data_IF_835221598744
#
_entry.id   IF_835221598744
#
_cell.length_a   1.000
_cell.length_b   1.000
_cell.length_c   1.000
_cell.angle_alpha   90.00
_cell.angle_beta   90.00
_cell.angle_gamma   90.00
#
_symmetry.space_group_name_H-M   'P 1'
#
loop_
_entity.id
_entity.type
_entity.pdbx_description
1 polymer ?
#
# COMPACT_ATOMS: atom_id res chain seq x y z
N UNK A 1 11.29 7.54 -6.95
CA UNK A 1 11.25 7.74 -6.06
C UNK A 1 11.09 9.12 -5.71
N UNK A 2 11.11 9.90 -7.00
CA UNK A 2 10.80 11.12 -6.45
C UNK A 2 9.41 11.33 -6.92
N UNK A 3 8.26 10.18 -7.52
CA UNK A 3 7.22 10.56 -6.80
C UNK A 3 6.88 10.51 -5.82
N UNK A 4 6.78 9.15 -5.10
CA UNK A 4 7.22 8.71 -3.69
C UNK A 4 7.10 9.96 -2.73
N UNK A 5 7.87 10.48 -2.48
CA UNK A 5 9.09 11.98 -1.90
C UNK A 5 7.68 12.91 -1.90
N UNK A 6 7.63 13.37 -3.39
CA UNK A 6 6.60 14.66 -3.24
C UNK A 6 4.95 14.53 -3.31
N UNK A 7 4.80 12.80 -3.57
CA UNK A 7 3.44 12.43 -2.41
C UNK A 7 3.53 12.93 -1.33
N UNK A 8 4.43 12.30 -0.46
CA UNK A 8 5.06 12.57 0.86
C UNK A 8 4.66 14.09 1.59
N UNK A 9 5.11 14.45 0.34
CA UNK A 9 5.15 16.62 0.80
C UNK A 9 3.63 16.78 0.80
N UNK A 10 2.47 16.41 -0.08
CA UNK A 10 1.62 16.93 -0.33
C UNK A 10 1.62 17.72 -1.95
N UNK A 11 3.10 18.11 -2.65
CA UNK A 11 3.73 18.30 -4.00
C UNK A 11 3.02 17.37 -4.77
N UNK A 12 1.66 17.34 -5.44
CA UNK A 12 0.50 16.71 -6.12
C UNK A 12 1.28 17.34 -7.52
N UNK A 13 1.42 17.99 -8.17
CA UNK A 13 2.47 18.54 -9.59
C UNK A 13 3.42 17.59 -9.31
N UNK A 14 4.26 17.56 -8.68
CA UNK A 14 5.28 17.19 -8.87
C UNK A 14 5.22 15.84 -8.65
N UNK A 15 4.57 15.36 -7.89
CA UNK A 15 4.49 13.58 -8.11
C UNK A 15 3.52 13.33 -8.45
N UNK A 16 2.75 13.89 -9.81
CA UNK A 16 2.02 13.81 -10.92
C UNK A 16 2.66 13.76 -12.12
N UNK A 17 4.29 14.51 -12.38
CA UNK A 17 4.72 14.67 -13.35
C UNK A 17 5.78 13.78 -12.99
N UNK A 18 6.27 13.32 -12.15
CA UNK A 18 7.58 11.86 -11.79
C UNK A 18 6.49 11.12 -12.07
N UNK A 19 5.41 10.68 -11.98
CA UNK A 19 4.91 9.54 -11.91
C UNK A 19 4.70 8.90 -13.22
N UNK A 20 4.21 10.25 -13.99
CA UNK A 20 3.69 10.46 -15.28
C UNK A 20 4.63 10.29 -16.27
N UNK A 21 5.82 10.80 -16.35
CA UNK A 21 7.51 10.01 -16.76
C UNK A 21 7.59 8.96 -16.54
N UNK A 22 7.72 8.51 -15.58
CA UNK A 22 7.87 7.26 -15.52
C UNK A 22 7.07 6.01 -15.89
N UNK A 23 5.47 6.37 -16.25
CA UNK A 23 4.81 5.39 -16.74
C UNK A 23 5.00 5.41 -18.18
N UNK A 24 5.40 6.29 -18.43
CA UNK A 24 5.62 6.16 -19.92
C UNK A 24 6.51 5.33 -20.30
N UNK A 25 7.45 5.67 -19.90
CA UNK A 25 8.86 4.45 -20.17
C UNK A 25 8.56 2.85 -19.56
N UNK A 26 8.44 2.70 -18.65
CA UNK A 26 7.83 1.49 -17.99
C UNK A 26 6.31 1.39 -16.98
N UNK A 27 5.21 1.27 -17.93
CA UNK A 27 3.86 1.31 -17.28
C UNK A 27 3.01 -0.28 -17.40
N UNK A 28 3.47 -1.50 -17.54
CA UNK A 28 3.17 -2.80 -17.58
C UNK A 28 2.72 -2.91 -16.10
N UNK A 29 1.40 -3.72 -15.81
CA UNK A 29 1.10 -4.40 -15.25
C UNK A 29 1.07 -5.92 -15.39
N UNK A 30 1.06 -6.61 -14.17
CA UNK A 30 1.09 -7.63 -14.20
C UNK A 30 -0.60 -8.29 -14.20
N UNK A 31 -0.92 -9.02 -14.77
CA UNK A 31 -2.18 -9.89 -15.00
C UNK A 31 -2.12 -10.63 -13.83
N UNK A 32 -3.14 -10.61 -12.67
CA UNK A 32 -3.35 -11.49 -11.68
C UNK A 32 -4.38 -12.64 -11.92
N UNK A 33 -5.28 -12.46 -13.24
CA UNK A 33 -5.65 -13.61 -14.06
C UNK A 33 -4.67 -14.46 -14.26
N UNK A 34 -3.49 -14.63 -15.07
CA UNK A 34 -2.04 -15.31 -15.10
C UNK A 34 -1.62 -15.97 -14.33
N UNK A 35 -2.08 -15.82 -13.03
CA UNK A 35 -1.11 -16.38 -11.57
C UNK A 35 -1.89 -18.17 -11.76
N UNK A 36 -0.76 -18.82 -10.89
CA UNK A 36 -1.01 -19.78 -10.06
C UNK A 36 -1.07 -19.45 -8.81
N UNK A 37 -2.80 -19.46 -8.56
CA UNK A 37 -2.82 -19.46 -6.76
C UNK A 37 -2.70 -20.51 -6.34
N UNK A 38 -2.51 -22.08 -6.71
CA UNK A 38 -2.29 -23.26 -6.11
C UNK A 38 -1.11 -22.89 -5.50
N UNK A 39 0.17 -22.29 -6.04
CA UNK A 39 1.36 -22.42 -6.06
C UNK A 39 1.41 -21.65 -4.67
N UNK A 40 2.65 -22.15 -4.09
CA UNK A 40 2.99 -21.82 -2.28
C UNK A 40 3.01 -19.87 -2.24
N UNK A 41 3.45 -19.78 -3.16
CA UNK A 41 3.98 -18.23 -3.91
C UNK A 41 3.49 -18.04 -5.36
N UNK A 42 2.05 -17.17 -5.55
CA UNK A 42 2.11 -17.12 -6.66
C UNK A 42 2.51 -16.34 -7.63
N UNK A 43 3.39 -15.36 -7.06
CA UNK A 43 4.51 -14.49 -8.01
C UNK A 43 5.27 -15.10 -8.54
N UNK A 44 5.84 -14.34 -9.50
CA UNK A 44 7.67 -15.16 -10.04
C UNK A 44 8.67 -14.84 -9.44
N UNK A 45 9.46 -15.62 -9.01
CA UNK A 45 10.02 -16.11 -8.52
C UNK A 45 11.46 -15.25 -8.20
N UNK A 46 11.74 -14.63 -7.21
CA UNK A 46 12.79 -13.44 -7.12
C UNK A 46 12.60 -11.94 -7.84
N UNK A 47 11.04 -11.99 -8.17
CA UNK A 47 10.32 -11.15 -9.00
C UNK A 47 10.93 -11.47 -10.69
N UNK A 48 11.62 -12.48 -11.29
CA UNK A 48 12.15 -12.22 -12.27
C UNK A 48 10.70 -12.41 -13.31
N UNK A 49 11.05 -11.53 -14.36
CA UNK A 49 9.51 -11.42 -15.13
C UNK A 49 8.43 -10.96 -14.93
N UNK A 50 8.34 -10.51 -13.17
CA UNK A 50 7.62 -8.97 -12.77
C UNK A 50 7.36 -8.26 -13.71
N UNK A 51 6.85 -7.73 -14.66
CA UNK A 51 6.82 -6.43 -15.60
C UNK A 51 6.50 -5.18 -14.49
N UNK A 52 6.22 -5.07 -13.47
CA UNK A 52 6.14 -3.98 -12.21
C UNK A 52 7.45 -3.53 -11.76
N UNK A 53 7.87 -4.61 -11.70
CA UNK A 53 9.52 -4.04 -10.50
C UNK A 53 10.56 -3.18 -11.44
N UNK A 54 10.68 -1.87 -10.67
CA UNK A 54 11.28 -1.09 -11.15
C UNK A 54 12.96 -1.03 -10.59
N UNK A 55 12.56 -0.99 -9.16
CA UNK A 55 13.75 -1.33 -8.72
C UNK A 55 13.33 -2.50 -7.43
N UNK A 56 14.51 -3.49 -7.10
CA UNK A 56 14.65 -4.78 -6.71
C UNK A 56 15.06 -4.21 -5.17
N UNK A 57 13.95 -4.37 -4.26
CA UNK A 57 14.25 -4.14 -2.91
C UNK A 57 13.80 -5.21 -1.44
N UNK A 58 14.69 -6.00 -0.90
CA UNK A 58 13.78 -6.52 -0.01
C UNK A 58 14.54 -6.68 1.01
N UNK A 59 13.20 -6.42 2.13
CA UNK A 59 13.50 -6.34 3.79
C UNK A 59 12.90 -8.04 4.32
N UNK A 60 14.28 -8.68 5.16
CA UNK A 60 13.73 -9.35 6.25
C UNK A 60 12.68 -8.85 6.67
N UNK A 61 11.63 -10.20 7.39
CA UNK A 61 11.12 -9.55 8.68
C UNK A 61 12.14 -10.01 9.96
N UNK A 62 11.90 -8.99 10.76
CA UNK A 62 12.70 -9.43 12.46
C UNK A 62 11.32 -10.38 13.15
N UNK A 63 11.96 -10.69 13.86
CA UNK A 63 11.03 -11.87 14.61
C UNK A 63 9.48 -11.64 15.10
N UNK A 64 9.22 -10.61 15.36
CA UNK A 64 7.88 -9.93 14.99
C UNK A 64 7.18 -10.13 13.99
N UNK A 65 7.71 -9.99 13.04
CA UNK A 65 7.28 -10.09 11.41
C UNK A 65 6.78 -11.41 11.09
N UNK A 66 7.57 -12.66 12.29
CA UNK A 66 7.57 -13.89 11.29
C UNK A 66 5.97 -14.52 11.24
N UNK A 67 5.99 -15.35 10.07
CA UNK A 67 4.54 -15.84 9.90
C UNK A 67 4.26 -16.60 10.96
N UNK A 68 4.57 -17.13 11.85
CA UNK A 68 4.42 -17.60 13.33
C UNK A 68 3.48 -17.12 14.57
N UNK A 69 3.82 -15.44 14.00
CA UNK A 69 3.53 -14.44 14.94
C UNK A 69 2.56 -13.59 14.24
N UNK A 70 2.77 -13.46 13.29
CA UNK A 70 1.84 -12.35 12.27
C UNK A 70 0.94 -12.92 11.51
N UNK A 71 -0.65 -11.99 11.89
CA UNK A 71 -2.04 -12.38 10.73
C UNK A 71 -1.99 -10.94 10.49
N UNK A 72 -2.55 -11.41 9.09
CA UNK A 72 -3.31 -10.24 8.56
C UNK A 72 -4.77 -9.82 9.57
N UNK A 73 -4.27 -8.32 9.33
CA UNK A 73 -5.67 -7.91 9.88
C UNK A 73 -7.00 -7.96 9.39
N UNK A 74 -8.43 -8.51 10.16
CA UNK A 74 -9.55 -8.56 9.42
C UNK A 74 -10.38 -7.42 8.82
N UNK A 75 -9.91 -6.19 8.75
CA UNK A 75 -10.35 -4.95 8.37
C UNK A 75 -9.09 -4.87 6.89
N UNK A 76 -8.79 -5.02 6.77
CA UNK A 76 -7.92 -5.59 5.24
C UNK A 76 -8.15 -6.56 4.41
N UNK A 77 -8.62 -7.84 4.88
CA UNK A 77 -9.45 -8.88 4.50
C UNK A 77 -10.76 -8.85 4.09
N UNK A 78 -11.22 -7.90 5.00
CA UNK A 78 -12.94 -7.63 4.96
C UNK A 78 -13.01 -6.55 3.28
N UNK A 79 -11.58 -5.89 3.29
CA UNK A 79 -11.66 -5.23 2.29
C UNK A 79 -11.69 -5.29 0.82
N UNK A 80 -11.22 -6.46 0.69
CA UNK A 80 -11.23 -7.28 -0.55
C UNK A 80 -12.78 -7.23 -0.75
N UNK A 81 -13.14 -7.03 -2.23
CA UNK A 81 -14.34 -7.80 -2.58
C UNK A 81 -14.33 -8.55 -3.46
N UNK A 82 -15.40 -9.58 -3.42
CA UNK A 82 -15.74 -10.89 -4.83
C UNK A 82 -15.00 -10.33 -6.05
N UNK A 83 -14.21 -11.32 -6.31
CA UNK A 83 -13.53 -11.32 -7.48
C UNK A 83 -12.32 -10.67 -7.82
N UNK A 84 -11.52 -10.03 -6.44
CA UNK A 84 -10.11 -9.23 -6.20
C UNK A 84 -9.28 -10.71 -5.94
N UNK A 85 -8.40 -10.90 -6.76
CA UNK A 85 -7.45 -11.64 -6.77
C UNK A 85 -6.64 -11.73 -5.75
N UNK A 86 -6.37 -10.28 -5.57
CA UNK A 86 -5.14 -9.85 -4.21
C UNK A 86 -5.65 -11.12 -3.01
N UNK A 87 -6.73 -11.20 -2.28
CA UNK A 87 -7.00 -11.83 -1.54
C UNK A 87 -6.90 -13.34 -1.95
N UNK A 88 -6.70 -13.53 -2.64
CA UNK A 88 -6.04 -15.30 -3.35
C UNK A 88 -4.10 -15.45 -3.56
N UNK A 89 -3.78 -14.17 -3.47
CA UNK A 89 -2.30 -13.81 -4.29
C UNK A 89 -1.58 -13.08 -2.78
N UNK A 90 -2.42 -13.04 -1.85
CA UNK A 90 -1.47 -11.98 -0.35
C UNK A 90 -1.99 -12.63 0.95
N UNK A 91 -3.07 -13.62 0.93
CA UNK A 91 -3.57 -14.04 1.87
C UNK A 91 -4.02 -15.78 1.61
N UNK A 92 -2.44 -16.32 3.04
CA UNK A 92 -2.84 -17.76 2.77
C UNK A 92 -3.60 -18.19 4.25
N UNK A 93 -4.24 -18.92 4.12
CA UNK A 93 -5.33 -19.72 5.46
C UNK A 93 -4.00 -20.85 5.68
N UNK A 94 -3.97 -21.08 6.66
CA UNK A 94 -2.73 -21.81 7.20
C UNK A 94 -3.76 -23.09 7.80
N UNK A 95 -3.32 -23.67 8.85
CA UNK A 95 -4.00 -25.01 9.25
C UNK A 95 -4.48 -25.11 10.44
N UNK A 96 -3.93 -23.78 11.07
CA UNK A 96 -4.49 -23.65 12.59
C UNK A 96 -5.80 -21.99 11.85
N UNK A 97 -6.13 -22.36 10.76
CA UNK A 97 -7.24 -21.61 10.67
C UNK A 97 -7.02 -20.04 10.37
N UNK A 98 -5.59 -19.39 10.89
CA UNK A 98 -5.33 -17.76 10.50
C UNK A 98 -4.78 -17.53 8.89
N UNK A 99 -5.09 -16.26 8.89
CA UNK A 99 -5.13 -15.59 8.01
C UNK A 99 -3.54 -14.66 8.09
N UNK A 100 -2.78 -15.09 7.15
CA UNK A 100 -1.63 -15.02 7.21
C UNK A 100 -0.80 -14.37 5.42
N UNK A 101 0.10 -13.38 5.84
CA UNK A 101 0.60 -13.37 4.56
C UNK A 101 1.18 -14.27 3.45
N UNK A 102 0.96 -14.86 1.87
CA UNK A 102 0.91 -16.04 1.75
C UNK A 102 2.39 -15.02 0.89
N UNK A 103 2.94 -14.20 0.20
CA UNK A 103 4.20 -14.00 -0.19
C UNK A 103 4.12 -12.41 -0.80
N UNK A 104 5.09 -12.28 -1.72
CA UNK A 104 5.24 -10.66 -2.35
C UNK A 104 5.65 -10.71 -3.63
N UNK A 105 6.05 -9.70 -4.25
CA UNK A 105 6.54 -9.95 -6.06
C UNK A 105 7.76 -10.46 -6.05
N UNK A 106 8.20 -10.79 -4.71
CA UNK A 106 9.71 -11.68 -4.90
C UNK A 106 9.00 -13.17 -4.81
N UNK A 107 8.13 -13.63 -5.41
CA UNK A 107 7.58 -15.30 -5.30
C UNK A 107 8.37 -15.89 -4.25
N UNK A 108 8.21 -14.88 -2.56
CA UNK A 108 8.81 -15.62 -1.78
C UNK A 108 7.91 -15.05 -1.11
N UNK A 109 8.12 -15.64 0.81
CA UNK A 109 7.85 -14.93 2.43
C UNK A 109 8.51 -13.51 2.31
N UNK A 110 9.54 -13.56 1.64
CA UNK A 110 10.45 -12.25 1.94
C UNK A 110 9.47 -10.96 1.87
N UNK A 111 9.83 -9.72 2.16
CA UNK A 111 8.82 -8.67 1.88
C UNK A 111 9.37 -7.54 0.84
N UNK A 112 8.82 -7.69 -0.57
CA UNK A 112 9.10 -6.71 -1.25
C UNK A 112 9.00 -4.97 -0.77
N UNK A 113 9.80 -4.37 -0.66
CA UNK A 113 9.23 -3.46 -0.56
C UNK A 113 10.07 -1.91 -1.11
N UNK A 114 10.67 -2.31 -2.09
CA UNK A 114 11.09 -1.73 -3.72
C UNK A 114 10.14 -0.70 -4.37
N UNK A 115 10.59 -0.34 -5.75
CA UNK A 115 9.40 0.74 -6.40
C UNK A 115 8.85 -0.54 -7.60
N UNK A 116 7.40 -0.03 -7.80
CA UNK A 116 7.08 -0.80 -8.77
C UNK A 116 5.49 0.15 -9.72
N UNK A 117 5.68 -0.36 -10.70
CA UNK A 117 4.60 0.18 -11.41
C UNK A 117 3.08 0.67 -10.62
N UNK A 118 2.79 -0.32 -10.33
CA UNK A 118 1.63 -0.52 -9.26
C UNK A 118 1.59 0.92 -8.70
N UNK A 119 2.59 1.10 -7.61
CA UNK A 119 2.83 2.40 -6.39
C UNK A 119 2.30 3.39 -7.64
N UNK A 120 3.02 3.37 -8.60
CA UNK A 120 3.44 4.69 -9.63
C UNK A 120 1.97 5.33 -10.37
N UNK A 121 1.03 3.84 -10.25
CA UNK A 121 -0.61 4.40 -11.07
C UNK A 121 -1.54 5.01 -9.94
N UNK A 122 -1.11 4.56 -8.52
CA UNK A 122 -1.84 4.68 -7.48
C UNK A 122 -1.18 6.51 -7.29
N UNK A 123 -0.47 6.95 -7.19
CA UNK A 123 0.88 8.03 -6.79
C UNK A 123 0.10 9.07 -7.59
N UNK A 124 -0.05 8.71 -9.40
CA UNK A 124 -0.37 9.57 -10.32
C UNK A 124 -1.67 9.71 -10.21
N UNK A 125 -2.74 8.46 -10.09
CA UNK A 125 -4.14 8.87 -9.76
C UNK A 125 -4.73 9.48 -8.23
N UNK A 126 -3.88 9.50 -7.72
CA UNK A 126 -4.14 10.43 -6.04
C UNK A 126 -3.71 11.78 -6.23
N UNK A 127 -2.90 11.85 -6.92
CA UNK A 127 -2.08 13.39 -7.27
C UNK A 127 -3.41 14.04 -8.36
N UNK A 128 -3.73 13.25 -9.28
CA UNK A 128 -4.61 13.63 -10.22
C UNK A 128 -6.00 13.89 -9.72
N UNK A 129 -6.19 13.40 -8.31
CA UNK A 129 -7.44 13.57 -8.30
C UNK A 129 -7.28 15.13 -7.62
N UNK A 130 -6.08 15.08 -6.74
CA UNK A 130 -6.19 16.85 -5.93
C UNK A 130 -5.93 17.27 -7.14
N UNK A 131 -5.40 17.51 -7.99
CA UNK A 131 -5.03 18.60 -9.15
C UNK A 131 -6.86 18.53 -10.08
N UNK A 132 -7.57 17.80 -9.74
CA UNK A 132 -8.81 18.09 -10.27
C UNK A 132 -8.63 17.44 -11.54
N UNK A 133 -8.27 16.49 -11.78
CA UNK A 133 -7.81 15.80 -13.40
C UNK A 133 -8.46 14.43 -13.10
N UNK A 134 -9.87 14.51 -13.03
CA UNK A 134 -10.40 13.33 -12.14
C UNK A 134 -10.85 12.16 -13.24
N UNK A 135 -11.33 12.55 -14.60
CA UNK A 135 -10.31 11.38 -15.99
C UNK A 135 -9.36 10.73 -15.89
N UNK A 136 -8.35 11.09 -15.88
CA UNK A 136 -7.24 10.67 -15.47
C UNK A 136 -7.17 9.73 -14.59
N UNK A 137 -7.53 10.11 -13.24
CA UNK A 137 -7.44 9.76 -11.82
C UNK A 137 -8.34 8.35 -12.09
N UNK A 138 -9.45 8.54 -13.00
CA UNK A 138 -10.40 7.20 -12.79
C UNK A 138 -9.25 6.20 -13.91
N UNK A 139 -9.19 6.58 -14.81
CA UNK A 139 -8.47 5.86 -16.16
C UNK A 139 -7.47 5.40 -14.92
N UNK A 140 -6.54 5.71 -14.38
CA UNK A 140 -5.21 4.76 -13.96
C UNK A 140 -5.70 4.19 -12.73
N UNK A 141 -6.73 4.09 -11.77
CA UNK A 141 -7.38 3.53 -11.17
C UNK A 141 -7.57 2.24 -11.57
N UNK A 142 -8.77 2.53 -12.46
CA UNK A 142 -9.36 1.44 -13.37
C UNK A 142 -8.69 0.61 -14.15
N UNK A 143 -7.15 0.97 -14.55
CA UNK A 143 -6.50 0.23 -14.99
C UNK A 143 -5.62 -0.56 -14.40
N UNK A 144 -5.29 -0.10 -13.69
CA UNK A 144 -4.90 -0.81 -11.97
C UNK A 144 -5.81 -1.76 -11.55
N UNK A 145 -7.39 -1.65 -11.42
CA UNK A 145 -8.15 -2.54 -10.90
C UNK A 145 -8.39 -3.69 -11.73
N UNK A 146 -8.66 -3.20 -13.58
CA UNK A 146 -8.21 -4.65 -14.57
C UNK A 146 -7.74 -5.38 -14.22
N UNK A 147 -5.93 -5.70 -13.80
CA UNK A 147 -5.44 -6.28 -13.89
C UNK A 147 -5.30 -6.83 -12.54
N UNK A 148 -6.43 -6.63 -11.75
CA UNK A 148 -6.25 -7.09 -10.27
C UNK A 148 -7.47 -8.21 -9.92
N UNK A 149 -8.42 -7.84 -10.73
CA UNK A 149 -9.90 -8.62 -10.81
C UNK A 149 -9.86 -9.54 -11.76
N UNK A 150 -10.84 -10.85 -11.13
CA UNK A 150 -11.02 -11.36 -11.94
C UNK A 150 -11.85 -10.68 -13.87
N UNK A 151 -11.85 -10.93 -14.72
CA UNK A 151 -12.29 -10.59 -15.64
C UNK A 151 -13.70 -10.46 -15.80
N UNK A 152 -14.54 -11.61 -15.34
CA UNK A 152 -15.87 -11.41 -15.25
C UNK A 152 -16.68 -10.58 -13.82
N UNK A 153 -15.36 -10.50 -12.86
CA UNK A 153 -16.42 -9.59 -11.92
C UNK A 153 -15.64 -7.74 -11.82
N UNK A 154 -14.74 -7.76 -12.58
CA UNK A 154 -14.36 -6.30 -13.00
C UNK A 154 -15.60 -5.37 -13.35
N UNK A 155 -15.51 -4.44 -12.55
CA UNK A 155 -16.42 -3.52 -13.10
C UNK A 155 -15.81 -1.71 -12.87
N UNK A 156 -15.62 -1.10 -13.70
CA UNK A 156 -15.27 0.68 -13.53
C UNK A 156 -16.06 1.01 -12.74
N UNK A 157 -14.74 1.69 -11.70
CA UNK A 157 -15.37 2.43 -10.82
C UNK A 157 -15.52 4.10 -11.09
N UNK A 158 -16.90 4.62 -11.16
CA UNK A 158 -16.96 5.94 -11.63
C UNK A 158 -17.54 6.18 -10.61
N UNK A 159 -17.18 8.17 -10.35
CA UNK A 159 -17.35 8.80 -9.48
C UNK A 159 -17.24 10.64 -10.17
N UNK A 160 -17.93 11.27 -9.65
CA UNK A 160 -17.97 12.78 -10.51
C UNK A 160 -17.68 13.61 -9.20
N UNK A 161 -17.04 12.58 -8.18
CA UNK A 161 -16.94 13.62 -6.54
C UNK A 161 -15.36 13.16 -6.10
N UNK A 162 -14.48 13.95 -6.32
CA UNK A 162 -13.10 14.16 -5.89
C UNK A 162 -13.12 13.37 -4.93
N UNK A 163 -13.59 13.31 -3.78
CA UNK A 163 -13.65 13.30 -2.30
C UNK A 163 -13.79 11.44 -2.24
N UNK A 164 -14.85 11.38 -2.75
CA UNK A 164 -15.08 10.15 -3.05
C UNK A 164 -14.17 9.37 -3.65
N UNK A 165 -13.36 10.12 -4.38
CA UNK A 165 -12.32 9.22 -5.48
C UNK A 165 -10.86 9.07 -4.80
N UNK A 166 -10.71 10.23 -3.83
CA UNK A 166 -9.54 10.47 -3.24
C UNK A 166 -9.79 8.86 -2.49
N UNK A 167 -10.92 8.87 -1.70
CA UNK A 167 -10.63 7.67 -0.43
C UNK A 167 -10.96 6.47 -0.88
N UNK A 168 -11.58 6.32 -2.13
CA UNK A 168 -11.55 4.80 -2.70
C UNK A 168 -9.97 4.40 -3.12
N UNK A 169 -8.98 5.60 -3.54
CA UNK A 169 -7.76 5.73 -3.81
C UNK A 169 -6.95 5.12 -2.62
N UNK A 170 -7.18 5.46 -1.63
CA UNK A 170 -6.63 5.49 0.10
C UNK A 170 -7.14 4.23 0.30
N UNK A 171 -8.22 3.51 0.11
CA UNK A 171 -8.52 2.32 0.58
C UNK A 171 -8.04 1.40 -0.65
N UNK A 172 -7.79 1.45 -2.58
CA UNK A 172 -7.05 0.50 -3.07
C UNK A 172 -5.53 0.99 -2.48
N UNK A 173 -4.91 1.71 -2.32
CA UNK A 173 -3.43 1.40 -1.90
C UNK A 173 -3.32 0.58 -0.69
N UNK A 174 -4.05 0.64 0.04
CA UNK A 174 -4.08 -0.08 1.17
C UNK A 174 -4.31 -1.77 0.86
N UNK A 175 -5.32 -2.21 -0.75
CA UNK A 175 -5.21 -3.41 -0.68
C UNK A 175 -4.17 -3.87 -2.07
N UNK A 176 -3.69 -2.80 -2.64
CA UNK A 176 -2.37 -2.93 -3.31
C UNK A 176 -0.81 -3.11 -3.07
N UNK A 177 -1.04 -2.72 -1.54
CA UNK A 177 0.68 -2.06 -1.25
C UNK A 177 0.14 -2.83 0.32
N UNK A 178 0.00 -4.38 0.82
CA UNK A 178 0.01 -4.97 1.92
C UNK A 178 1.79 -5.14 2.17
N UNK A 179 2.14 -5.05 3.01
CA UNK A 179 3.59 -5.31 3.39
C UNK A 179 4.39 -4.85 2.58
N UNK A 180 4.23 -3.66 1.97
CA UNK A 180 5.64 -2.76 1.23
C UNK A 180 6.12 -1.71 1.87
N UNK A 181 6.18 -1.86 2.96
CA UNK A 181 6.43 -0.07 4.33
C UNK A 181 5.84 0.92 3.82
N UNK A 182 4.43 1.06 3.30
CA UNK A 182 3.89 2.13 2.98
C UNK A 182 2.67 2.56 3.85
N UNK A 183 1.91 1.84 4.60
CA UNK A 183 0.88 1.79 5.50
C UNK A 183 0.99 3.38 6.80
N UNK A 184 2.01 3.33 7.08
CA UNK A 184 2.37 3.99 7.98
C UNK A 184 2.20 5.70 7.50
N UNK A 185 2.90 6.03 6.08
CA UNK A 185 3.30 7.04 5.98
C UNK A 185 2.24 7.42 5.36
N UNK A 186 1.92 6.44 3.93
CA UNK A 186 -0.02 6.97 3.97
C UNK A 186 -1.16 7.44 4.92
N UNK A 187 -0.79 6.65 5.76
CA UNK A 187 -2.01 7.06 7.51
C UNK A 187 -1.50 8.50 7.89
N UNK A 188 -0.75 8.99 8.39
CA UNK A 188 -0.11 9.55 8.61
C UNK A 188 0.01 10.66 7.60
N UNK A 189 0.20 10.53 6.73
CA UNK A 189 -0.29 11.85 5.19
C UNK A 189 -1.75 12.41 5.20
N UNK A 190 -2.65 11.41 5.34
CA UNK A 190 -3.65 11.57 4.79
C UNK A 190 -4.12 12.71 5.91
N UNK A 191 -3.62 11.78 6.87
CA UNK A 191 -4.28 12.72 8.38
C UNK A 191 -3.89 14.31 8.44
N UNK A 192 -3.02 14.20 7.41
CA UNK A 192 -2.88 15.77 7.02
C UNK A 192 -3.44 16.50 5.81
N UNK A 193 -3.73 15.52 4.92
CA UNK A 193 -4.42 16.28 3.53
C UNK A 193 -6.10 16.01 3.27
N UNK A 194 -6.04 14.77 4.03
CA UNK A 194 -7.65 14.62 4.02
C UNK A 194 -8.30 14.98 4.99
N UNK A 195 -9.84 15.10 4.78
CA UNK A 195 -10.58 15.56 5.60
C UNK A 195 -11.24 14.80 6.66
N UNK A 196 -11.17 13.17 6.41
CA UNK A 196 -11.21 12.41 6.90
C UNK A 196 -10.06 11.45 7.83
N UNK A 197 -9.97 12.08 9.07
CA UNK A 197 -8.62 11.47 9.93
C UNK A 197 -9.17 10.41 10.55
N UNK A 198 -8.19 9.91 10.23
CA UNK A 198 -8.05 8.12 10.59
C UNK A 198 -7.42 8.00 11.68
N UNK A 199 -8.04 7.20 12.50
CA UNK A 199 -7.26 6.70 14.47
C UNK A 199 -7.37 5.18 13.49
N UNK A 200 -5.89 5.12 14.65
CA UNK A 200 -5.61 3.30 14.33
C UNK A 200 -6.06 2.77 15.09
N UNK A 201 -7.01 1.71 15.52
CA UNK A 201 -7.75 0.81 16.38
C UNK A 201 -6.95 -0.89 16.17
N UNK A 202 -6.49 -0.87 17.67
CA UNK A 202 -5.44 -2.84 17.68
C UNK A 202 -6.02 -3.32 19.03
N UNK A 203 -6.82 -4.28 18.86
CA UNK A 203 -6.68 -5.34 19.76
C UNK A 203 -5.43 -6.14 19.97
N UNK A 204 -4.78 -6.38 21.29
CA UNK A 204 -3.99 -7.26 21.78
C UNK A 204 -3.96 -7.65 23.39
N UNK A 205 -3.95 -9.37 23.60
CA UNK A 205 -4.22 -9.76 24.39
C UNK A 205 -5.11 -9.22 25.59
N UNK A 206 -6.60 -8.93 24.34
CA UNK A 206 -7.90 -8.59 25.16
C UNK A 206 -8.13 -6.87 25.38
N UNK A 207 -6.81 -6.24 25.07
CA UNK A 207 -7.23 -4.49 25.18
C UNK A 207 -7.01 -3.96 24.47
N UNK A 208 -7.69 -2.95 23.93
CA UNK A 208 -7.93 -2.48 22.83
C UNK A 208 -6.85 -0.65 23.15
N UNK A 209 -5.94 -0.74 22.10
CA UNK A 209 -5.35 0.06 21.88
C UNK A 209 -5.62 0.95 20.58
N UNK A 210 -5.53 2.77 21.11
CA UNK A 210 -6.20 3.03 19.83
C UNK A 210 -4.82 4.36 19.63
N UNK A 211 -4.20 4.85 18.85
CA UNK A 211 -3.57 5.81 18.02
C UNK A 211 -4.46 6.73 17.22
N UNK A 212 -5.12 8.12 18.18
CA UNK A 212 -5.57 9.15 18.11
C UNK A 212 -5.64 10.18 17.07
N UNK A 213 -6.46 10.89 16.42
CA UNK A 213 -5.60 12.02 15.55
C UNK A 213 -6.74 13.23 16.19
N UNK A 214 -5.56 14.33 16.30
CA UNK A 214 -4.27 14.74 16.21
C UNK A 214 -3.59 13.93 17.76
N UNK A 215 -2.32 13.42 17.36
CA UNK A 215 -1.62 12.36 18.81
C UNK A 215 0.01 12.94 18.74
N UNK A 216 0.69 13.14 19.35
CA UNK A 216 2.05 13.34 18.86
C UNK A 216 2.94 12.36 18.80
N UNK A 217 2.12 11.09 18.92
CA UNK A 217 2.90 9.69 19.10
C UNK A 217 2.94 9.07 17.35
N UNK A 218 1.94 9.85 16.62
CA UNK A 218 2.53 10.05 15.44
C UNK A 218 3.63 10.19 14.61
N UNK A 219 4.57 10.61 15.10
CA UNK A 219 6.09 10.94 14.85
C UNK A 219 6.78 10.17 16.60
N UNK A 220 7.64 8.99 16.04
CA UNK A 220 8.50 8.01 16.45
C UNK A 220 9.61 9.39 17.30
N UNK A 221 9.95 8.84 18.60
CA UNK A 221 10.67 8.99 19.61
C UNK A 221 12.41 9.56 18.83
N UNK A 222 13.05 10.67 18.89
CA UNK A 222 14.17 10.67 18.83
C UNK A 222 14.90 9.62 19.52
N UNK A 223 15.77 9.00 19.26
CA UNK A 223 16.43 7.57 20.42
C UNK A 223 17.43 8.63 20.83
N UNK A 224 17.75 7.76 22.56
CA UNK A 224 17.73 8.82 23.48
C UNK A 224 19.52 9.24 23.54
N UNK A 225 20.09 8.91 22.88
CA UNK A 225 21.50 8.80 22.86
C UNK A 225 21.57 10.12 21.69
N UNK A 226 20.83 10.10 21.04
CA UNK A 226 20.94 11.34 20.09
C UNK A 226 20.47 12.90 20.24
N UNK A 227 19.58 12.45 21.75
CA UNK A 227 19.57 13.71 22.49
C UNK A 227 20.48 13.86 23.57
N UNK A 228 20.83 12.98 24.24
CA UNK A 228 21.79 12.87 25.05
C UNK A 228 23.47 13.85 25.02
N UNK A 229 23.73 13.33 23.53
CA UNK A 229 24.58 13.51 23.07
C UNK A 229 24.96 14.62 21.80
N UNK A 230 23.50 14.92 21.35
CA UNK A 230 23.64 15.88 20.10
C UNK A 230 22.80 17.09 20.44
N UNK A 231 22.53 17.46 21.66
CA UNK A 231 22.02 19.03 21.58
C UNK A 231 20.47 19.15 20.94
N UNK A 232 19.96 17.94 20.72
CA UNK A 232 18.71 17.81 20.40
C UNK A 232 17.33 17.84 20.87
N UNK A 233 16.41 18.76 20.57
CA UNK A 233 15.41 18.83 21.34
C UNK A 233 14.19 17.37 21.08
N UNK A 234 13.18 17.03 22.35
CA UNK A 234 12.78 15.21 21.53
C UNK A 234 11.48 16.03 21.52
N UNK A 235 10.65 15.42 20.33
CA UNK A 235 9.52 15.62 19.92
C UNK A 235 8.52 15.44 21.27
N UNK A 236 7.16 16.40 20.57
CA UNK A 236 6.08 16.37 21.68
C UNK A 236 5.84 14.90 21.73
N UNK A 237 4.97 15.23 23.16
CA UNK A 237 4.66 13.11 23.81
C UNK A 237 3.13 13.61 24.36
#
# INVERSE_FOLDING_TARGET
MLARVYLQMGAFEEAYGYADKCLQETGSLLNYNDLDFSASYPFPIQGEGNPEIIFYEVASGGNLMARTRMNISDELLESYADGDLRRQAFVLDDQSGRKIYKGSYLGSYSFFIGLATDELYLIRAESAAHLSKLEEALADLNYLRRHRFLFSSFTEYKTTNRFELLDFIAEERRRELPFRNRRWEDLRRWNTFMEDKRSIKRRAASVDYELKHPDPKWTWPLPDLAIQYGEYEQNPR
#
